data_IF_521876699348
#
_entry.id   IF_521876699348
#
_cell.length_a   1.000
_cell.length_b   1.000
_cell.length_c   1.000
_cell.angle_alpha   90.00
_cell.angle_beta   90.00
_cell.angle_gamma   90.00
#
_symmetry.space_group_name_H-M   'P 1'
#
loop_
_entity.id
_entity.type
_entity.pdbx_description
1 polymer ?
#
# COMPACT_ATOMS: atom_id res chain seq x y z
N UNK A 1 9.07 58.32 -18.39
CA UNK A 1 8.40 57.23 -17.56
C UNK A 1 7.31 57.05 -19.16
N UNK A 2 7.03 55.29 -19.03
CA UNK A 2 6.77 55.13 -20.94
C UNK A 2 5.12 55.57 -19.93
N UNK A 3 4.49 56.41 -21.04
CA UNK A 3 2.81 56.61 -20.46
C UNK A 3 2.24 55.25 -20.95
N UNK A 4 1.25 54.96 -20.18
CA UNK A 4 0.18 53.65 -20.24
C UNK A 4 -0.59 53.89 -21.35
N UNK A 5 -0.13 53.07 -22.58
CA UNK A 5 -1.60 53.48 -23.32
C UNK A 5 -2.99 53.62 -22.77
N UNK A 6 -3.77 54.09 -22.85
CA UNK A 6 -5.03 53.47 -22.12
C UNK A 6 -5.87 52.56 -22.95
N UNK A 7 -6.32 51.72 -21.83
CA UNK A 7 -6.89 50.56 -22.94
C UNK A 7 -8.23 51.06 -22.95
N UNK A 8 -9.26 50.06 -23.85
CA UNK A 8 -10.59 50.78 -23.84
C UNK A 8 -11.55 49.88 -24.07
N UNK A 9 -12.52 49.26 -23.84
CA UNK A 9 -13.11 48.37 -23.99
C UNK A 9 -14.25 48.46 -24.79
N UNK A 10 -14.49 47.80 -25.97
CA UNK A 10 -15.45 47.86 -26.99
C UNK A 10 -16.41 46.58 -27.54
N UNK A 11 -17.45 46.74 -27.75
CA UNK A 11 -18.35 45.54 -28.16
C UNK A 11 -18.21 45.45 -29.66
N UNK A 12 -17.93 44.41 -30.24
CA UNK A 12 -17.61 44.10 -31.67
C UNK A 12 -19.14 43.80 -32.27
N UNK A 13 -19.13 45.24 -33.50
CA UNK A 13 -20.57 45.45 -34.23
C UNK A 13 -20.45 44.21 -35.63
N UNK A 14 -19.52 43.66 -35.56
CA UNK A 14 -19.18 42.40 -36.63
C UNK A 14 -17.96 41.63 -36.02
N UNK A 15 -17.82 40.14 -36.49
CA UNK A 15 -17.07 39.21 -36.56
C UNK A 15 -15.72 40.00 -37.03
N UNK A 16 -14.25 39.91 -36.42
CA UNK A 16 -13.13 40.04 -37.02
C UNK A 16 -11.97 38.91 -35.98
N UNK A 17 -10.76 39.27 -36.62
CA UNK A 17 -9.64 38.69 -35.86
C UNK A 17 -9.25 40.01 -35.16
N UNK A 18 -8.15 40.00 -34.16
CA UNK A 18 -8.21 41.03 -33.30
C UNK A 18 -6.79 40.04 -32.76
N UNK A 19 -5.21 39.99 -33.04
CA UNK A 19 -3.98 39.66 -32.63
C UNK A 19 -4.03 38.03 -33.33
N UNK A 20 -4.49 37.83 -34.03
CA UNK A 20 -5.02 35.77 -34.65
C UNK A 20 -5.62 35.43 -33.55
N UNK A 21 -6.79 36.50 -33.07
CA UNK A 21 -7.80 35.40 -32.50
C UNK A 21 -9.20 36.22 -32.82
N UNK A 22 -10.20 35.18 -33.24
CA UNK A 22 -11.38 35.59 -33.56
C UNK A 22 -12.27 36.25 -32.52
N UNK A 23 -12.68 37.05 -33.25
CA UNK A 23 -13.73 38.22 -31.99
C UNK A 23 -15.13 38.12 -33.07
N UNK A 24 -15.87 37.57 -32.24
CA UNK A 24 -17.43 37.06 -32.55
C UNK A 24 -18.45 38.63 -32.29
N UNK A 25 -19.33 38.41 -33.43
CA UNK A 25 -19.86 39.79 -33.35
C UNK A 25 -20.92 40.03 -31.52
N UNK A 26 -21.00 40.98 -31.11
CA UNK A 26 -21.16 41.16 -29.68
C UNK A 26 -19.87 40.40 -28.46
N UNK A 27 -19.28 40.25 -29.08
CA UNK A 27 -17.84 40.19 -27.94
C UNK A 27 -17.39 41.58 -27.52
N UNK A 28 -17.28 41.27 -26.31
CA UNK A 28 -16.76 42.48 -25.51
C UNK A 28 -14.95 41.80 -25.84
N UNK A 29 -14.21 43.13 -26.33
CA UNK A 29 -12.61 43.44 -26.57
C UNK A 29 -11.60 44.78 -25.83
N UNK A 30 -11.12 44.33 -25.12
CA UNK A 30 -10.09 45.20 -24.61
C UNK A 30 -9.26 46.10 -26.28
N UNK A 31 -9.24 47.19 -26.43
CA UNK A 31 -8.45 47.57 -27.64
C UNK A 31 -7.52 48.60 -27.01
N UNK A 32 -6.13 48.83 -27.16
CA UNK A 32 -5.48 49.97 -27.52
C UNK A 32 -5.87 51.42 -28.53
N UNK A 33 -5.39 52.26 -28.04
CA UNK A 33 -5.59 53.28 -29.52
C UNK A 33 -5.53 53.29 -30.56
N UNK A 34 -4.41 52.61 -31.35
CA UNK A 34 -4.29 51.89 -32.69
C UNK A 34 -4.87 51.08 -32.94
N UNK A 35 -5.47 50.31 -32.19
CA UNK A 35 -6.51 49.44 -32.75
C UNK A 35 -7.63 49.86 -32.91
N UNK A 36 -8.17 50.78 -31.91
CA UNK A 36 -9.33 51.25 -31.84
C UNK A 36 -9.58 52.00 -33.08
N UNK A 37 -8.71 52.34 -33.57
CA UNK A 37 -8.61 53.98 -34.58
C UNK A 37 -9.03 52.95 -36.07
N UNK A 38 -8.10 52.08 -36.25
CA UNK A 38 -8.46 50.83 -37.25
C UNK A 38 -9.53 50.40 -37.20
N UNK A 39 -9.57 49.76 -36.22
CA UNK A 39 -10.94 48.79 -35.99
C UNK A 39 -13.12 49.59 -35.99
N UNK A 40 -12.18 51.03 -35.76
CA UNK A 40 -13.84 52.01 -35.92
C UNK A 40 -13.63 52.32 -37.40
N UNK A 41 -12.66 52.38 -37.99
CA UNK A 41 -12.96 52.96 -39.30
C UNK A 41 -12.64 52.04 -40.31
N UNK A 42 -13.11 50.59 -40.02
CA UNK A 42 -13.10 48.89 -40.52
C UNK A 42 -14.59 48.61 -39.75
N UNK A 43 -15.29 49.57 -38.94
CA UNK A 43 -16.85 49.60 -38.72
C UNK A 43 -16.89 48.44 -38.45
N UNK A 44 -15.60 47.58 -37.64
CA UNK A 44 -15.91 46.47 -36.67
C UNK A 44 -16.02 46.38 -35.12
N UNK A 45 -16.35 48.21 -34.80
CA UNK A 45 -16.10 48.25 -33.45
C UNK A 45 -17.28 49.96 -33.36
N UNK A 46 -17.60 50.47 -32.35
CA UNK A 46 -18.10 51.89 -31.82
C UNK A 46 -17.01 52.69 -31.51
N UNK A 47 -17.35 53.61 -32.06
CA UNK A 47 -16.25 55.23 -31.89
C UNK A 47 -16.44 55.53 -30.35
N UNK A 48 -17.69 55.79 -30.44
CA UNK A 48 -18.14 56.30 -28.99
C UNK A 48 -18.37 55.42 -28.05
N UNK A 49 -18.63 55.85 -26.30
CA UNK A 49 -18.83 54.86 -25.37
C UNK A 49 -20.47 54.96 -25.73
N UNK A 50 -21.22 55.98 -25.89
CA UNK A 50 -22.77 55.99 -26.38
C UNK A 50 -23.18 55.01 -27.55
N UNK A 51 -22.20 54.89 -28.38
CA UNK A 51 -22.41 54.06 -29.44
C UNK A 51 -22.08 52.71 -28.95
N UNK A 52 -21.06 52.22 -28.38
CA UNK A 52 -20.92 51.25 -27.61
C UNK A 52 -21.79 50.58 -27.11
N UNK A 53 -22.69 51.36 -26.13
CA UNK A 53 -23.75 50.67 -25.10
C UNK A 53 -25.08 50.11 -26.17
N UNK A 54 -24.68 50.86 -26.91
CA UNK A 54 -26.03 50.49 -28.58
C UNK A 54 -25.81 48.47 -28.83
N UNK A 55 -24.61 48.28 -28.58
CA UNK A 55 -24.39 47.29 -29.59
C UNK A 55 -24.65 46.25 -28.40
N UNK A 56 -25.83 45.13 -29.46
CA UNK A 56 -25.79 44.16 -28.53
C UNK A 56 -25.07 43.16 -28.44
N UNK A 57 -24.81 42.97 -27.03
CA UNK A 57 -23.21 41.51 -26.55
C UNK A 57 -24.61 40.37 -26.89
N UNK A 58 -23.19 39.63 -27.25
CA UNK A 58 -23.45 38.05 -27.26
C UNK A 58 -24.08 37.69 -25.98
N UNK A 59 -25.01 36.45 -25.90
CA UNK A 59 -25.41 35.94 -24.51
C UNK A 59 -24.09 34.86 -24.61
N UNK A 60 -23.66 35.11 -22.90
CA UNK A 60 -22.54 34.26 -22.55
C UNK A 60 -23.22 32.93 -22.27
N UNK A 61 -22.95 31.54 -22.83
CA UNK A 61 -22.82 30.19 -22.66
C UNK A 61 -23.06 29.65 -21.37
N UNK A 62 -24.09 28.98 -20.91
CA UNK A 62 -24.78 28.82 -19.58
C UNK A 62 -23.14 27.86 -19.58
N UNK A 63 -22.68 28.16 -18.14
CA UNK A 63 -21.75 27.46 -17.87
C UNK A 63 -22.62 25.84 -17.33
N UNK A 64 -21.76 25.11 -17.83
CA UNK A 64 -22.33 23.11 -17.46
C UNK A 64 -21.75 22.49 -16.31
N UNK A 65 -21.51 23.36 -15.03
CA UNK A 65 -20.91 22.80 -14.31
C UNK A 65 -21.60 21.75 -13.16
N UNK A 66 -23.12 21.82 -13.14
CA UNK A 66 -23.98 21.47 -12.46
C UNK A 66 -23.44 19.55 -12.62
N UNK A 67 -23.78 19.16 -14.00
CA UNK A 67 -24.15 17.88 -14.95
C UNK A 67 -22.77 17.26 -14.34
N UNK A 68 -21.60 17.88 -14.20
CA UNK A 68 -20.28 17.55 -14.42
C UNK A 68 -19.53 17.16 -12.85
N UNK A 69 -20.36 18.23 -12.18
CA UNK A 69 -20.25 17.69 -10.17
C UNK A 69 -20.81 16.47 -9.80
N UNK A 70 -22.28 16.61 -10.05
CA UNK A 70 -23.28 15.31 -10.26
C UNK A 70 -22.28 13.93 -10.55
N UNK A 71 -21.60 13.91 -11.57
CA UNK A 71 -21.31 13.16 -12.42
C UNK A 71 -19.68 12.44 -11.73
N UNK A 72 -18.91 13.39 -11.06
CA UNK A 72 -17.82 13.39 -10.25
C UNK A 72 -18.20 12.79 -8.50
N UNK A 73 -19.41 13.52 -7.95
CA UNK A 73 -19.61 13.12 -7.12
C UNK A 73 -19.85 11.67 -7.57
N UNK A 74 -20.60 10.89 -8.00
CA UNK A 74 -21.37 9.80 -7.89
C UNK A 74 -19.89 8.60 -8.69
N UNK A 75 -18.92 9.15 -9.46
CA UNK A 75 -18.01 8.28 -9.51
C UNK A 75 -17.18 8.68 -8.00
N UNK A 76 -16.68 9.36 -7.44
CA UNK A 76 -16.67 9.17 -6.34
C UNK A 76 -17.04 8.45 -4.75
N UNK A 77 -18.86 8.05 -5.52
CA UNK A 77 -19.30 7.51 -4.25
C UNK A 77 -19.08 5.77 -4.46
N UNK A 78 -18.94 5.73 -6.34
CA UNK A 78 -18.66 4.52 -6.38
C UNK A 78 -17.36 3.61 -5.95
N UNK A 79 -16.17 4.77 -5.71
CA UNK A 79 -14.84 4.36 -5.81
C UNK A 79 -14.65 3.95 -4.63
N UNK A 80 -15.12 5.11 -3.30
CA UNK A 80 -15.27 5.13 -1.90
C UNK A 80 -16.26 3.55 -1.10
N UNK A 81 -16.87 3.12 -2.09
CA UNK A 81 -17.77 1.74 -1.85
C UNK A 81 -17.05 0.62 -2.18
N UNK A 82 -16.63 0.61 -3.56
CA UNK A 82 -15.39 -0.47 -4.03
C UNK A 82 -14.06 -0.56 -2.89
N UNK A 83 -13.48 0.89 -2.58
CA UNK A 83 -12.56 0.77 -1.76
C UNK A 83 -12.86 -0.01 -0.42
N UNK A 84 -14.26 0.56 0.30
CA UNK A 84 -14.68 -0.45 1.96
C UNK A 84 -14.85 -2.17 1.22
N UNK A 85 -15.34 -2.06 0.09
CA UNK A 85 -15.66 -4.32 -0.01
C UNK A 85 -14.16 -4.39 0.22
N UNK A 86 -13.22 -3.68 -0.79
CA UNK A 86 -11.49 -4.50 -0.59
C UNK A 86 -11.49 -4.69 0.32
N UNK A 87 -11.29 -3.58 1.20
CA UNK A 87 -10.61 -3.16 2.70
C UNK A 87 -11.46 -4.30 3.99
N UNK A 88 -12.55 -4.41 3.61
CA UNK A 88 -13.34 -5.62 4.67
C UNK A 88 -13.29 -7.26 4.09
N UNK A 89 -12.86 -7.44 2.74
CA UNK A 89 -12.35 -8.66 2.41
C UNK A 89 -11.03 -8.59 2.84
N UNK A 90 -10.16 -7.64 2.69
CA UNK A 90 -8.66 -7.71 3.55
C UNK A 90 -8.71 -8.00 4.97
N UNK A 91 -9.03 -6.87 5.47
CA UNK A 91 -9.53 -6.99 6.80
C UNK A 91 -9.71 -8.36 7.66
N UNK A 92 -11.28 -9.22 6.59
CA UNK A 92 -11.21 -10.96 6.92
C UNK A 92 -10.38 -11.88 6.67
N UNK A 93 -9.51 -11.48 5.70
CA UNK A 93 -8.58 -12.36 5.16
C UNK A 93 -7.41 -12.34 6.62
N UNK A 94 -6.96 -11.66 6.61
CA UNK A 94 -5.74 -10.82 7.81
C UNK A 94 -6.36 -11.96 9.40
N UNK A 95 -7.53 -11.61 9.64
CA UNK A 95 -7.93 -12.12 10.72
C UNK A 95 -8.00 -13.79 10.30
N UNK A 96 -8.64 -13.97 9.59
CA UNK A 96 -8.71 -15.71 9.09
C UNK A 96 -7.49 -16.29 9.43
N UNK A 97 -6.21 -15.66 8.13
CA UNK A 97 -4.63 -15.58 8.56
C UNK A 97 -4.30 -16.00 10.00
N UNK A 98 -4.48 -14.83 10.46
CA UNK A 98 -4.01 -14.82 12.35
C UNK A 98 -4.32 -16.26 12.73
N UNK A 99 -6.37 -16.62 12.83
CA UNK A 99 -6.75 -17.47 13.65
C UNK A 99 -5.99 -18.56 13.11
N UNK A 100 -5.71 -18.82 11.76
CA UNK A 100 -5.28 -20.00 11.04
C UNK A 100 -3.64 -20.18 11.77
N UNK A 101 -2.57 -19.14 11.71
CA UNK A 101 -1.43 -19.43 12.56
C UNK A 101 -1.36 -19.19 13.88
N UNK A 102 -2.15 -18.87 14.30
CA UNK A 102 -2.28 -19.00 15.90
C UNK A 102 -2.89 -20.79 16.35
N UNK A 103 -3.55 -21.33 15.88
CA UNK A 103 -4.06 -22.88 15.56
C UNK A 103 -2.61 -23.23 15.48
N UNK A 104 -1.89 -23.25 14.12
CA UNK A 104 -0.77 -23.64 14.13
C UNK A 104 0.33 -23.76 14.89
N UNK A 105 0.90 -22.89 15.31
CA UNK A 105 1.52 -22.48 16.71
C UNK A 105 1.02 -23.39 17.90
N UNK A 106 0.02 -23.50 18.43
CA UNK A 106 -0.66 -24.07 19.39
C UNK A 106 -0.59 -25.38 18.85
N UNK A 107 -0.80 -26.25 18.26
CA UNK A 107 -0.11 -27.70 17.40
C UNK A 107 1.32 -27.69 17.37
N UNK A 108 2.09 -27.04 17.20
CA UNK A 108 3.34 -26.93 17.24
C UNK A 108 4.27 -27.17 19.07
N UNK A 109 3.19 -26.13 19.18
CA UNK A 109 3.45 -26.75 21.14
C UNK A 109 3.49 -27.31 21.75
N UNK A 110 2.06 -28.47 21.41
CA UNK A 110 1.85 -29.12 21.65
C UNK A 110 2.32 -30.73 21.59
N UNK A 111 2.93 -30.28 20.18
CA UNK A 111 3.54 -31.73 19.43
C UNK A 111 5.47 -31.43 20.24
N UNK A 112 5.87 -30.46 20.10
CA UNK A 112 7.03 -30.15 20.61
C UNK A 112 7.22 -30.03 22.24
N UNK A 113 6.37 -30.18 23.09
CA UNK A 113 5.96 -30.73 24.71
C UNK A 113 5.97 -32.45 24.81
N UNK A 114 5.25 -33.14 23.66
CA UNK A 114 5.09 -34.41 23.78
C UNK A 114 6.56 -35.24 23.41
N UNK A 115 7.24 -34.61 22.40
CA UNK A 115 8.42 -34.87 21.93
C UNK A 115 9.51 -34.80 23.13
N UNK A 116 9.45 -33.81 23.75
CA UNK A 116 10.12 -33.32 25.11
C UNK A 116 10.10 -34.91 26.08
N UNK A 117 8.72 -34.68 26.23
CA UNK A 117 8.58 -35.80 27.26
C UNK A 117 9.11 -37.09 27.11
N UNK A 118 8.42 -37.40 25.78
CA UNK A 118 9.39 -38.91 25.27
C UNK A 118 10.94 -39.09 25.36
N UNK A 119 11.44 -38.15 24.96
CA UNK A 119 13.06 -37.82 24.92
C UNK A 119 13.19 -38.38 26.15
N UNK A 120 13.13 -37.25 26.70
CA UNK A 120 13.16 -37.36 28.55
C UNK A 120 12.97 -38.75 29.26
N UNK A 121 11.48 -39.08 28.60
CA UNK A 121 11.26 -40.69 29.30
C UNK A 121 12.39 -41.60 28.76
N UNK A 122 12.42 -41.71 27.45
CA UNK A 122 14.03 -42.58 26.95
C UNK A 122 15.09 -42.44 27.20
N UNK A 123 15.63 -41.17 27.83
CA UNK A 123 16.99 -41.03 28.62
C UNK A 123 16.85 -41.68 29.11
N UNK A 124 15.89 -41.48 30.24
CA UNK A 124 15.71 -42.49 31.75
C UNK A 124 16.19 -43.55 31.89
N UNK A 125 15.21 -44.33 30.67
CA UNK A 125 15.39 -45.65 30.54
C UNK A 125 16.98 -45.94 30.27
N UNK A 126 17.47 -45.01 29.03
CA UNK A 126 19.24 -45.45 28.53
C UNK A 126 19.58 -45.62 30.23
N UNK A 127 19.57 -44.28 30.76
CA UNK A 127 20.42 -44.58 32.04
C UNK A 127 20.31 -45.78 32.84
N UNK A 128 18.87 -46.03 33.08
CA UNK A 128 19.04 -46.83 34.14
C UNK A 128 19.66 -48.49 33.65
N UNK A 129 19.48 -48.43 32.22
CA UNK A 129 19.91 -49.48 31.73
C UNK A 129 21.76 -49.63 31.53
N UNK A 130 22.20 -48.35 31.19
CA UNK A 130 23.47 -48.55 31.38
C UNK A 130 23.99 -48.54 32.72
N UNK A 131 23.63 -48.06 33.71
CA UNK A 131 24.18 -48.73 35.40
C UNK A 131 23.60 -49.76 35.74
N UNK A 132 22.63 -50.60 35.34
CA UNK A 132 22.25 -51.92 35.60
C UNK A 132 23.29 -53.00 34.59
N UNK A 133 24.16 -52.53 33.05
CA UNK A 133 24.64 -53.24 32.67
C UNK A 133 26.39 -52.65 33.55
N UNK A 134 26.38 -51.79 34.15
CA UNK A 134 27.69 -51.32 34.52
C UNK A 134 27.86 -52.39 36.01
N UNK A 135 26.73 -52.02 36.84
CA UNK A 135 26.82 -53.11 37.96
C UNK A 135 26.82 -54.67 37.95
N UNK A 136 26.67 -54.95 36.13
CA UNK A 136 26.82 -56.55 36.01
C UNK A 136 27.73 -56.88 35.35
N UNK A 137 28.75 -55.65 34.69
CA UNK A 137 30.17 -56.08 34.43
C UNK A 137 31.03 -55.84 35.89
N UNK A 138 30.77 -55.01 36.77
CA UNK A 138 31.31 -55.16 37.79
C UNK A 138 31.46 -55.94 38.49
N UNK A 139 30.39 -56.94 38.61
CA UNK A 139 30.31 -57.87 39.80
C UNK A 139 30.86 -58.82 38.34
N UNK A 140 30.18 -59.38 37.55
CA UNK A 140 31.44 -60.32 36.36
C UNK A 140 32.97 -60.14 36.48
N UNK A 141 33.35 -58.93 36.49
CA UNK A 141 34.97 -58.23 36.86
C UNK A 141 35.61 -59.16 38.09
N UNK A 142 34.79 -58.90 38.78
CA UNK A 142 34.96 -59.12 40.40
C UNK A 142 34.88 -61.09 40.92
N UNK A 143 34.00 -61.49 39.85
CA UNK A 143 33.85 -62.72 39.88
C UNK A 143 35.15 -63.70 38.93
N UNK A 144 36.03 -62.93 38.34
CA UNK A 144 36.70 -63.52 37.81
C UNK A 144 37.77 -63.17 38.17
N UNK A 145 38.12 -62.09 39.03
CA UNK A 145 39.20 -61.80 39.72
C UNK A 145 39.75 -62.62 40.73
N UNK A 146 38.61 -62.95 41.75
CA UNK A 146 38.33 -64.33 42.80
C UNK A 146 38.85 -65.37 42.13
N UNK A 147 38.22 -66.18 40.90
CA UNK A 147 38.90 -67.17 40.21
C UNK A 147 39.64 -67.03 40.25
N UNK A 148 40.62 -66.47 39.03
CA UNK A 148 41.91 -66.34 38.92
C UNK A 148 42.67 -65.71 40.37
N UNK A 149 42.25 -65.66 41.35
CA UNK A 149 43.22 -65.73 42.71
C UNK A 149 43.47 -66.70 43.40
N UNK A 150 42.10 -67.81 43.23
CA UNK A 150 41.90 -68.87 43.53
C UNK A 150 42.35 -70.18 42.74
N UNK A 151 42.45 -69.73 41.45
CA UNK A 151 43.53 -70.68 40.27
C UNK A 151 44.95 -70.78 40.92
N UNK A 152 45.38 -69.18 41.51
CA UNK A 152 46.70 -68.91 41.29
C UNK A 152 47.35 -69.74 42.87
N UNK A 153 46.92 -69.47 43.77
CA UNK A 153 46.58 -70.18 45.05
C UNK A 153 46.56 -71.65 44.86
N UNK A 154 45.76 -72.51 43.85
CA UNK A 154 46.11 -73.62 43.59
C UNK A 154 47.02 -74.48 43.26
N UNK A 155 47.54 -73.27 41.81
CA UNK A 155 48.74 -73.64 41.32
C UNK A 155 50.27 -73.59 41.92
N UNK A 156 50.15 -72.32 43.22
CA UNK A 156 51.23 -72.33 43.86
C UNK A 156 51.26 -73.56 45.02
N UNK A 157 50.13 -73.90 45.46
CA UNK A 157 50.47 -75.74 46.30
C UNK A 157 50.98 -76.98 45.62
N UNK A 158 50.83 -76.81 44.49
CA UNK A 158 50.82 -78.24 43.44
C UNK A 158 52.54 -77.86 42.83
N UNK A 159 53.03 -76.55 42.98
CA UNK A 159 54.49 -76.58 42.42
C UNK A 159 55.66 -77.18 43.73
N UNK A 160 55.13 -77.41 44.93
CA UNK A 160 55.47 -77.26 46.27
C UNK A 160 55.67 -78.99 46.56
#
# INVERSE_FOLDING_TARGET
MPKKNPMVERTAKHAFTLDERPVAKGQIVTLNPLQLDRLVKAGCVAETDEENELVEQAELPALRFEDENEKIQGQLADVRRQAGEELDKLRKGVNDARLAAEEEIRSHQDRVATAKSEADAAVKTHEARVAEAKEAADRAVKEHEDRAAKAKEAADKAGK
#
